data_IF_599058678771
#
_entry.id   IF_599058678771
#
_cell.length_a   1.000
_cell.length_b   1.000
_cell.length_c   1.000
_cell.angle_alpha   90.00
_cell.angle_beta   90.00
_cell.angle_gamma   90.00
#
_symmetry.space_group_name_H-M   'P 1'
#
loop_
_entity.id
_entity.type
_entity.pdbx_description
1 polymer ?
#
# COMPACT_ATOMS: atom_id res chain seq x y z
N UNK A 1 0.04 22.54 -2.08
CA UNK A 1 1.06 21.92 -1.22
C UNK A 1 1.30 22.68 0.05
N UNK A 2 0.42 22.50 1.06
CA UNK A 2 0.09 23.31 2.35
C UNK A 2 1.31 22.97 3.06
N UNK A 3 2.59 22.71 2.82
CA UNK A 3 3.36 22.27 3.80
C UNK A 3 4.87 22.98 3.20
N UNK A 4 4.70 23.92 1.94
CA UNK A 4 5.43 24.56 1.61
C UNK A 4 5.29 26.36 1.85
N UNK A 5 4.17 26.15 2.38
CA UNK A 5 3.75 28.43 2.83
C UNK A 5 4.17 28.22 4.37
N UNK A 6 5.05 28.82 5.07
CA UNK A 6 5.26 29.15 5.81
C UNK A 6 4.72 30.60 6.75
N UNK A 7 4.62 31.36 7.93
CA UNK A 7 4.40 32.91 8.07
C UNK A 7 4.94 32.86 9.28
N UNK A 8 5.67 34.00 8.73
CA UNK A 8 6.62 35.01 9.99
C UNK A 8 5.52 35.18 11.18
N UNK A 9 5.73 34.24 12.47
CA UNK A 9 5.00 34.78 14.05
C UNK A 9 5.29 36.22 14.66
N UNK A 10 4.52 36.89 15.74
CA UNK A 10 4.81 37.45 16.64
C UNK A 10 5.16 38.57 15.46
N UNK A 11 4.49 39.20 14.73
CA UNK A 11 4.13 40.81 13.99
C UNK A 11 6.19 40.62 13.38
N UNK A 12 6.38 39.57 13.04
CA UNK A 12 7.62 39.22 12.14
C UNK A 12 8.68 39.47 12.94
N UNK A 13 9.06 39.22 14.41
CA UNK A 13 9.60 39.43 14.79
C UNK A 13 10.75 37.94 15.14
N UNK A 14 9.86 36.64 14.72
CA UNK A 14 9.39 35.19 14.77
C UNK A 14 10.39 34.96 12.88
N UNK A 15 11.38 33.76 13.06
CA UNK A 15 11.58 32.86 11.61
C UNK A 15 10.43 32.31 11.38
N UNK A 16 9.95 31.79 10.34
CA UNK A 16 9.58 30.81 9.57
C UNK A 16 8.60 29.63 10.67
N UNK A 17 7.26 29.32 10.48
CA UNK A 17 6.96 28.37 11.87
C UNK A 17 7.54 27.34 11.09
N UNK A 18 7.88 26.27 11.68
CA UNK A 18 8.11 24.64 10.66
C UNK A 18 6.62 23.74 10.67
N UNK A 19 6.50 23.39 9.43
CA UNK A 19 5.02 23.30 8.98
C UNK A 19 5.32 21.52 9.28
N UNK A 20 6.32 20.75 10.11
CA UNK A 20 6.50 19.32 10.55
C UNK A 20 5.47 18.23 10.39
N UNK A 21 4.85 18.91 11.82
CA UNK A 21 3.76 18.18 12.10
C UNK A 21 2.39 18.24 10.43
N UNK A 22 1.94 18.96 10.39
CA UNK A 22 1.35 19.04 8.77
C UNK A 22 1.83 18.53 7.59
N UNK A 23 3.46 18.30 7.78
CA UNK A 23 3.84 17.01 6.46
C UNK A 23 3.67 16.02 7.02
N UNK A 24 3.79 15.49 8.13
CA UNK A 24 3.79 14.48 8.42
C UNK A 24 2.58 13.53 8.14
N UNK A 25 1.67 14.47 8.88
CA UNK A 25 -0.09 14.25 8.51
C UNK A 25 -0.37 13.92 7.14
N UNK A 26 -0.29 14.88 6.27
CA UNK A 26 -0.02 15.20 4.86
C UNK A 26 0.65 13.71 4.49
N UNK A 27 1.71 12.92 4.77
CA UNK A 27 2.17 11.90 4.73
C UNK A 27 1.70 10.52 5.28
N UNK A 28 1.20 10.77 6.18
CA UNK A 28 0.20 9.40 6.61
C UNK A 28 -1.06 9.25 6.12
N UNK A 29 -1.98 10.56 5.46
CA UNK A 29 -3.30 10.89 4.51
C UNK A 29 -2.61 10.00 3.55
N UNK A 30 -1.11 10.42 2.43
CA UNK A 30 -0.94 9.72 1.13
C UNK A 30 -0.58 8.71 1.30
N UNK A 31 -0.10 7.92 2.45
CA UNK A 31 0.08 6.58 2.55
C UNK A 31 -1.34 5.70 2.44
N UNK A 32 -1.86 5.99 3.51
CA UNK A 32 -3.69 5.60 3.46
C UNK A 32 -4.47 5.95 2.36
N UNK A 33 -4.13 6.24 1.55
CA UNK A 33 -4.69 6.94 0.09
C UNK A 33 -3.86 5.87 -0.77
N UNK A 34 -3.13 5.43 -0.96
CA UNK A 34 -2.10 4.84 -1.93
C UNK A 34 -2.69 3.47 -1.63
N UNK A 35 -2.49 2.48 -0.10
CA UNK A 35 -3.21 1.52 0.04
C UNK A 35 -4.17 1.27 -0.46
N UNK A 36 -5.43 2.10 -0.13
CA UNK A 36 -6.88 2.24 -0.88
C UNK A 36 -6.62 1.85 -2.14
N UNK A 37 -5.85 2.63 -3.27
CA UNK A 37 -5.66 2.56 -4.71
C UNK A 37 -4.95 1.21 -4.67
N UNK A 38 -3.93 0.82 -4.40
CA UNK A 38 -3.55 -0.86 -4.39
C UNK A 38 -4.41 -1.67 -4.18
N UNK A 39 -5.32 -1.29 -3.05
CA UNK A 39 -6.53 -2.30 -2.95
C UNK A 39 -7.39 -2.76 -4.15
N UNK A 40 -7.75 -1.64 -4.40
CA UNK A 40 -8.78 -1.57 -5.52
C UNK A 40 -8.38 -2.41 -7.02
N UNK A 41 -6.77 -2.28 -7.18
CA UNK A 41 -6.21 -2.82 -8.62
C UNK A 41 -6.02 -4.39 -7.91
N UNK A 42 -5.26 -4.75 -6.88
CA UNK A 42 -5.19 -5.88 -6.59
C UNK A 42 -6.66 -6.44 -6.51
N UNK A 43 -7.40 -6.69 -5.66
CA UNK A 43 -8.70 -6.94 -6.03
C UNK A 43 -9.23 -7.09 -7.57
N UNK A 44 -9.27 -5.60 -8.41
CA UNK A 44 -9.78 -5.98 -9.81
C UNK A 44 -9.00 -7.42 -10.88
N UNK A 45 -7.70 -7.16 -10.16
CA UNK A 45 -6.45 -7.79 -11.04
C UNK A 45 -6.95 -9.70 -10.56
N UNK A 46 -7.52 -9.61 -8.91
CA UNK A 46 -7.52 -11.03 -8.70
C UNK A 46 -8.68 -11.64 -9.54
N UNK A 47 -10.19 -10.85 -9.61
CA UNK A 47 -11.03 -11.19 -10.61
C UNK A 47 -10.77 -11.30 -11.56
N UNK A 48 -10.04 -10.37 -12.40
CA UNK A 48 -9.87 -10.35 -13.67
C UNK A 48 -9.10 -12.40 -13.93
N UNK A 49 -7.96 -12.56 -13.08
CA UNK A 49 -7.54 -13.40 -12.91
C UNK A 49 -8.30 -15.04 -13.04
N UNK A 50 -9.11 -14.85 -12.93
CA UNK A 50 -10.10 -16.02 -12.35
C UNK A 50 -10.77 -16.15 -13.99
N UNK A 51 -10.57 -15.40 -14.85
CA UNK A 51 -10.58 -15.92 -16.07
C UNK A 51 -9.59 -16.19 -17.23
N UNK A 52 -8.64 -16.17 -16.70
CA UNK A 52 -7.51 -16.79 -17.01
C UNK A 52 -6.95 -18.01 -16.74
N UNK A 53 -6.70 -19.15 -18.00
CA UNK A 53 -6.00 -20.45 -17.10
C UNK A 53 -4.36 -20.56 -17.35
N UNK A 54 -3.90 -19.43 -17.37
CA UNK A 54 -2.28 -19.78 -17.29
C UNK A 54 -1.72 -19.61 -15.70
N UNK A 55 -0.93 -20.03 -15.40
CA UNK A 55 -0.18 -19.85 -14.37
C UNK A 55 0.81 -18.48 -14.15
N UNK A 56 0.99 -17.66 -13.19
CA UNK A 56 1.61 -16.85 -12.95
C UNK A 56 3.13 -16.70 -12.53
N UNK A 57 4.01 -16.12 -11.91
CA UNK A 57 5.44 -16.10 -11.90
C UNK A 57 5.08 -16.25 -10.37
N UNK A 58 5.80 -17.32 -9.28
CA UNK A 58 5.87 -17.65 -8.23
C UNK A 58 5.38 -16.32 -6.96
N UNK A 59 6.25 -15.40 -7.32
CA UNK A 59 5.62 -14.00 -6.65
C UNK A 59 4.22 -13.85 -6.95
N UNK A 60 4.07 -13.56 -7.53
CA UNK A 60 2.19 -13.48 -7.86
C UNK A 60 1.61 -14.42 -7.90
N UNK A 61 1.37 -15.84 -7.45
CA UNK A 61 1.13 -16.96 -6.85
C UNK A 61 1.06 -16.88 -5.47
N UNK A 62 2.07 -16.72 -4.79
CA UNK A 62 2.24 -16.28 -3.58
C UNK A 62 1.23 -14.89 -3.03
N UNK A 63 1.31 -13.63 -3.48
CA UNK A 63 0.55 -12.85 -3.58
C UNK A 63 -1.30 -12.78 -3.70
N UNK A 64 -1.62 -14.07 -4.74
CA UNK A 64 -2.87 -14.61 -4.80
C UNK A 64 -3.35 -14.96 -3.55
N UNK A 65 -2.95 -15.88 -3.27
CA UNK A 65 -3.23 -16.55 -2.51
C UNK A 65 -3.18 -16.34 -1.08
N UNK A 66 -2.51 -15.10 -0.60
CA UNK A 66 -2.68 -14.01 0.36
C UNK A 66 -4.22 -13.10 -0.10
N UNK A 67 -4.70 -12.89 -1.02
CA UNK A 67 -5.85 -12.24 -1.38
C UNK A 67 -6.54 -12.66 -1.42
N UNK A 68 -6.72 -13.97 -1.46
CA UNK A 68 -7.77 -15.28 -1.59
C UNK A 68 -8.14 -15.68 0.40
N UNK A 69 -7.28 -15.31 1.08
CA UNK A 69 -8.01 -15.32 2.19
C UNK A 69 -8.87 -14.20 2.61
N UNK A 70 -9.33 -12.64 1.74
CA UNK A 70 -10.14 -11.84 2.46
C UNK A 70 -11.42 -12.02 0.79
N UNK A 71 -10.44 -12.12 -0.02
CA UNK A 71 -11.26 -11.54 -1.24
C UNK A 71 -12.67 -13.06 -1.89
N UNK A 72 -13.80 -12.76 -1.76
CA UNK A 72 -14.34 -13.96 -2.09
C UNK A 72 -14.35 -14.55 -3.79
N UNK A 73 -14.13 -16.05 -3.86
CA UNK A 73 -14.00 -16.40 -5.09
C UNK A 73 -15.79 -16.35 -5.68
N UNK A 74 -16.41 -15.61 -4.91
CA UNK A 74 -17.79 -15.35 -6.11
C UNK A 74 -17.83 -13.82 -6.81
N UNK A 75 -17.83 -13.98 -8.19
CA UNK A 75 -17.63 -13.27 -9.20
C UNK A 75 -19.36 -12.26 -9.32
N UNK A 76 -20.07 -12.72 -8.56
CA UNK A 76 -21.19 -11.91 -8.52
C UNK A 76 -21.04 -11.09 -8.41
N UNK A 77 -21.92 -10.05 -8.92
CA UNK A 77 -22.37 -8.37 -8.46
C UNK A 77 -22.79 -8.10 -7.29
N UNK A 78 -21.84 -7.79 -6.24
CA UNK A 78 -22.10 -7.39 -4.16
C UNK A 78 -21.01 -6.60 -3.95
N UNK A 79 -21.82 -6.29 -2.69
CA UNK A 79 -20.94 -5.38 -1.62
C UNK A 79 -19.20 -5.48 -1.27
N UNK A 80 -18.59 -4.88 -1.98
CA UNK A 80 -17.06 -5.31 -1.78
C UNK A 80 -16.09 -4.26 -1.09
N UNK A 81 -16.75 -3.26 -0.14
CA UNK A 81 -16.16 -2.39 0.54
C UNK A 81 -15.33 -2.65 1.64
N UNK A 82 -16.05 -3.77 2.30
CA UNK A 82 -15.10 -4.74 3.38
C UNK A 82 -13.99 -4.84 3.08
N UNK A 83 -14.12 -6.03 2.32
CA UNK A 83 -12.79 -6.70 1.25
C UNK A 83 -11.33 -5.44 1.14
N UNK A 84 -12.26 -4.32 0.34
CA UNK A 84 -11.60 -3.34 -0.07
C UNK A 84 -10.29 -2.67 1.40
N UNK A 85 -11.17 -2.79 2.02
CA UNK A 85 -10.59 -1.63 3.64
C UNK A 85 -9.62 -2.96 3.92
N UNK A 86 -10.23 -4.07 3.71
CA UNK A 86 -8.94 -5.62 4.94
C UNK A 86 -7.70 -5.52 4.02
N UNK A 87 -8.07 -5.44 2.97
CA UNK A 87 -6.55 -5.50 1.74
C UNK A 87 -6.07 -3.95 1.75
N UNK A 88 -6.42 -3.17 2.07
CA UNK A 88 -6.03 -1.63 2.43
C UNK A 88 -5.05 -1.90 3.67
N UNK A 89 -5.83 -2.60 5.09
CA UNK A 89 -5.01 -2.41 5.90
C UNK A 89 -3.67 -3.50 5.76
N UNK A 90 -4.11 -4.58 5.66
CA UNK A 90 -2.90 -5.64 5.05
C UNK A 90 -1.36 -4.72 4.75
N UNK A 91 -2.11 -4.22 3.72
CA UNK A 91 -0.77 -3.39 2.46
C UNK A 91 0.03 -2.65 3.64
N UNK A 92 -0.69 -1.98 4.24
CA UNK A 92 0.08 -1.22 5.24
C UNK A 92 0.23 -1.98 6.41
N UNK A 93 0.57 -3.08 6.52
CA UNK A 93 0.93 -3.81 7.77
C UNK A 93 1.94 -4.71 7.46
N UNK A 94 2.06 -4.27 6.05
CA UNK A 94 3.32 -5.26 5.38
C UNK A 94 3.17 -7.01 6.05
N UNK A 95 2.30 -7.66 6.13
CA UNK A 95 2.12 -9.06 6.55
C UNK A 95 2.51 -9.38 5.36
N UNK A 96 1.65 -9.58 4.46
CA UNK A 96 1.94 -10.50 2.86
C UNK A 96 2.82 -10.08 2.43
N UNK A 97 4.01 -9.22 3.08
CA UNK A 97 5.37 -9.24 1.78
C UNK A 97 6.20 -9.83 2.73
N UNK A 98 6.28 -9.89 4.38
CA UNK A 98 7.33 -10.82 4.94
C UNK A 98 6.81 -12.50 4.19
N UNK A 99 5.60 -13.08 4.26
CA UNK A 99 5.36 -14.10 3.19
C UNK A 99 5.87 -14.22 1.39
N UNK A 100 5.59 -12.93 0.96
CA UNK A 100 6.24 -13.20 -0.34
C UNK A 100 7.81 -13.30 -0.24
N UNK A 101 8.71 -12.74 0.51
CA UNK A 101 9.81 -12.68 0.60
C UNK A 101 10.45 -14.19 0.96
N UNK A 102 9.90 -14.69 1.87
CA UNK A 102 10.03 -15.68 2.72
C UNK A 102 9.96 -16.94 1.59
N UNK A 103 8.81 -16.62 0.56
CA UNK A 103 9.01 -18.50 -0.45
C UNK A 103 9.95 -17.62 -1.52
N UNK A 104 10.22 -16.35 -1.61
CA UNK A 104 11.00 -15.91 -2.89
C UNK A 104 12.55 -15.73 -3.03
N UNK A 105 13.14 -15.78 -1.78
CA UNK A 105 14.71 -15.85 -1.43
C UNK A 105 15.29 -14.61 -2.02
N UNK A 106 14.22 -13.86 -2.89
CA UNK A 106 15.01 -12.69 -4.01
C UNK A 106 15.14 -11.23 -3.41
N UNK A 107 14.17 -11.45 -2.79
CA UNK A 107 14.15 -9.73 -2.18
C UNK A 107 15.17 -9.21 -1.65
N UNK A 108 15.54 -9.45 -0.64
CA UNK A 108 16.54 -9.35 0.75
C UNK A 108 18.02 -8.91 -0.23
N UNK A 109 18.03 -9.04 -1.51
CA UNK A 109 19.50 -8.31 -2.06
C UNK A 109 19.38 -7.20 -2.49
N UNK A 110 17.82 -7.15 -2.88
CA UNK A 110 17.95 -4.95 -3.12
C UNK A 110 17.72 -4.43 -2.11
N UNK A 111 16.87 -4.99 -1.05
CA UNK A 111 16.46 -4.14 -0.01
C UNK A 111 18.10 -3.69 0.85
N UNK A 112 18.82 -4.81 0.81
CA UNK A 112 20.28 -4.62 1.55
C UNK A 112 21.33 -3.63 0.15
N UNK A 113 20.79 -3.50 -0.95
CA UNK A 113 21.96 -2.73 -1.52
C UNK A 113 21.26 -1.34 -1.65
N UNK A 114 19.73 -1.34 -1.31
CA UNK A 114 18.90 -0.09 -0.75
C UNK A 114 19.41 0.90 0.57
N UNK A 115 19.50 -0.31 1.74
CA UNK A 115 20.05 0.29 3.00
C UNK A 115 21.53 0.30 3.12
N UNK A 116 22.49 -0.05 2.39
CA UNK A 116 23.72 0.51 1.90
C UNK A 116 23.91 1.75 1.24
N UNK A 117 22.94 2.40 0.92
CA UNK A 117 23.18 3.67 0.33
C UNK A 117 22.73 5.28 1.18
#
# INVERSE_FOLDING_TARGET
>A
PRTSFSTPTSAGQEDHVSMGSTACWNLLQAVRRSSEVLACELFVARRGLHFMHHKSSTQVEVLVRCADTIIQKDVSDRTTSSELREIASELVQSAWLSLIEAETHRIPKLIQEISSL
#
